data_IF_607946790460
#
_entry.id   IF_607946790460
#
_cell.length_a   1.000
_cell.length_b   1.000
_cell.length_c   1.000
_cell.angle_alpha   90.00
_cell.angle_beta   90.00
_cell.angle_gamma   90.00
#
_symmetry.space_group_name_H-M   'P 1'
#
loop_
_entity.id
_entity.type
_entity.pdbx_description
1 polymer ?
#
# COMPACT_ATOMS: atom_id res chain seq x y z
N UNK A 1 42.13 -35.80 18.76
CA UNK A 1 41.80 -35.85 20.10
C UNK A 1 40.86 -34.44 20.35
N UNK A 2 39.75 -34.87 21.02
CA UNK A 2 39.15 -33.90 21.18
C UNK A 2 39.76 -34.00 22.94
N UNK A 3 40.06 -33.12 23.88
CA UNK A 3 39.26 -32.92 24.40
C UNK A 3 38.35 -31.01 25.19
N UNK A 4 37.12 -31.51 25.56
CA UNK A 4 36.19 -30.78 26.16
C UNK A 4 36.34 -31.39 27.52
N UNK A 5 35.91 -30.83 29.15
CA UNK A 5 35.13 -29.84 29.69
C UNK A 5 35.40 -28.64 30.56
N UNK A 6 34.92 -27.78 30.84
CA UNK A 6 34.54 -27.07 32.29
C UNK A 6 34.41 -25.46 32.44
N UNK A 7 32.77 -25.65 32.04
CA UNK A 7 32.06 -25.02 32.96
C UNK A 7 32.26 -24.01 33.54
N UNK A 8 31.49 -22.96 33.94
CA UNK A 8 30.43 -22.16 35.14
C UNK A 8 30.71 -20.83 35.18
N UNK A 9 30.24 -19.22 34.33
CA UNK A 9 29.85 -18.19 35.20
C UNK A 9 28.18 -17.83 34.67
N UNK A 10 27.39 -18.89 35.11
CA UNK A 10 26.53 -18.68 36.06
C UNK A 10 26.00 -16.60 36.10
N UNK A 11 24.80 -16.34 35.62
CA UNK A 11 24.17 -15.54 35.62
C UNK A 11 22.69 -15.63 35.59
N UNK A 12 21.92 -16.34 36.08
CA UNK A 12 20.39 -16.34 35.99
C UNK A 12 20.22 -15.11 36.65
N UNK A 13 19.19 -14.43 36.08
CA UNK A 13 18.04 -13.51 36.82
C UNK A 13 16.87 -13.92 36.26
N UNK A 14 16.11 -14.89 36.16
CA UNK A 14 14.50 -14.87 36.29
C UNK A 14 14.16 -13.72 36.91
N UNK A 15 13.10 -12.69 36.44
CA UNK A 15 12.02 -12.08 37.66
C UNK A 15 10.79 -12.54 36.68
N UNK A 16 10.09 -13.64 37.60
CA UNK A 16 8.48 -13.42 37.76
C UNK A 16 8.50 -14.81 39.00
N UNK A 17 7.62 -14.61 39.97
CA UNK A 17 6.33 -14.07 39.73
C UNK A 17 5.72 -13.75 41.34
N UNK A 18 4.97 -13.01 41.40
CA UNK A 18 4.05 -13.11 42.77
C UNK A 18 2.33 -12.45 42.20
N UNK A 19 1.61 -13.05 42.98
CA UNK A 19 0.09 -12.48 43.06
C UNK A 19 -0.29 -12.45 44.16
N UNK A 20 -1.59 -12.07 43.96
CA UNK A 20 -2.53 -11.29 45.32
C UNK A 20 -2.73 -10.27 45.33
N UNK A 21 -3.68 -9.40 45.94
CA UNK A 21 -5.26 -9.80 45.82
C UNK A 21 -5.79 -8.86 46.19
N UNK A 22 -7.01 -8.36 45.46
CA UNK A 22 -8.20 -7.48 46.06
C UNK A 22 -10.02 -8.46 45.08
N UNK A 23 -10.53 -9.71 45.79
CA UNK A 23 -11.50 -9.98 45.25
C UNK A 23 -12.59 -9.38 46.48
N UNK A 24 -13.54 -8.75 46.37
CA UNK A 24 -15.21 -8.79 46.87
C UNK A 24 -15.34 -7.83 47.80
N UNK A 25 -16.06 -6.28 47.83
CA UNK A 25 -17.60 -6.85 47.59
C UNK A 25 -18.22 -5.31 47.95
N UNK A 26 -19.43 -5.26 47.25
CA UNK A 26 -19.87 -3.62 47.91
C UNK A 26 -20.06 -2.69 46.60
N UNK A 27 -21.27 -2.40 45.75
CA UNK A 27 -22.86 -2.37 46.18
C UNK A 27 -23.25 -2.38 45.15
N UNK A 28 -24.49 -3.46 44.60
CA UNK A 28 -25.57 -2.97 43.42
C UNK A 28 -25.83 -1.11 43.09
N UNK A 29 -25.83 -0.71 42.35
CA UNK A 29 -26.61 0.69 41.97
C UNK A 29 -26.55 0.38 39.96
N UNK A 30 -27.98 0.22 39.59
CA UNK A 30 -28.24 0.13 38.11
C UNK A 30 -28.15 1.87 38.09
N UNK A 31 -26.80 2.67 37.96
CA UNK A 31 -26.73 3.80 37.71
C UNK A 31 -26.31 3.91 36.06
N UNK A 32 -27.00 4.16 35.67
CA UNK A 32 -27.03 4.43 34.29
C UNK A 32 -25.43 5.31 33.37
N UNK A 33 -24.50 4.74 33.60
CA UNK A 33 -23.16 5.30 33.14
C UNK A 33 -23.42 5.92 31.48
N UNK A 34 -23.73 6.52 31.37
CA UNK A 34 -24.07 7.17 29.72
C UNK A 34 -22.11 6.80 29.66
N UNK A 35 -21.60 5.77 28.86
CA UNK A 35 -20.52 5.23 28.14
C UNK A 35 -20.13 6.38 27.54
N UNK A 36 -19.16 7.60 27.66
CA UNK A 36 -18.69 8.17 26.69
C UNK A 36 -17.60 7.33 25.97
N UNK A 37 -18.52 7.25 24.53
CA UNK A 37 -18.19 6.51 23.40
C UNK A 37 -16.37 6.81 23.17
N UNK A 38 -15.56 6.28 23.40
CA UNK A 38 -14.22 6.47 23.31
C UNK A 38 -14.26 5.95 21.42
N UNK A 39 -14.97 7.12 20.47
CA UNK A 39 -14.93 7.20 18.94
C UNK A 39 -13.80 7.75 18.54
N UNK A 40 -13.54 6.91 18.19
CA UNK A 40 -12.00 6.72 17.23
C UNK A 40 -10.72 5.98 16.91
N UNK A 41 -10.66 4.43 17.48
CA UNK A 41 -10.04 3.45 16.96
C UNK A 41 -10.63 2.76 16.03
N UNK A 42 -10.97 3.49 14.31
CA UNK A 42 -11.33 3.12 13.39
C UNK A 42 -10.19 1.96 12.85
N UNK A 43 -11.25 0.61 13.16
CA UNK A 43 -10.45 -0.77 12.47
C UNK A 43 -9.98 -0.35 11.02
N UNK A 44 -8.88 -0.30 11.47
CA UNK A 44 -8.19 -0.32 9.82
C UNK A 44 -8.23 -1.57 9.08
N UNK A 45 -9.53 -1.63 8.28
CA UNK A 45 -9.72 -2.32 7.66
C UNK A 45 -8.50 -2.78 6.27
N UNK A 46 -8.16 -4.01 6.55
CA UNK A 46 -6.95 -4.21 5.16
C UNK A 46 -7.62 -4.01 4.00
N UNK A 47 -7.17 -3.20 2.93
CA UNK A 47 -7.80 -2.93 1.87
C UNK A 47 -7.05 -4.03 0.66
N UNK A 48 -8.19 -4.85 0.28
CA UNK A 48 -7.51 -5.46 -1.01
C UNK A 48 -6.64 -5.19 -2.32
N UNK A 49 -6.12 -5.57 -2.80
CA UNK A 49 -5.25 -5.09 -3.58
C UNK A 49 -6.05 -4.47 -5.19
N UNK A 50 -7.34 -4.75 -5.33
CA UNK A 50 -8.40 -4.11 -6.07
C UNK A 50 -9.01 -3.27 -6.00
N UNK A 51 -8.97 -3.13 -4.30
CA UNK A 51 -9.72 -1.04 -3.67
C UNK A 51 -8.42 -0.31 -3.59
N UNK A 52 -7.24 -0.63 -3.49
CA UNK A 52 -6.21 0.13 -3.40
C UNK A 52 -5.87 0.49 -5.06
N UNK A 53 -6.36 -0.64 -6.39
CA UNK A 53 -6.01 -0.14 -7.44
C UNK A 53 -7.04 0.99 -7.84
N UNK A 54 -8.56 0.39 -7.35
CA UNK A 54 -9.28 1.81 -7.59
C UNK A 54 -8.97 3.09 -6.79
N UNK A 55 -8.64 3.02 -5.59
CA UNK A 55 -8.50 4.61 -4.95
C UNK A 55 -7.15 4.87 -6.05
N UNK A 56 -6.14 4.24 -6.14
CA UNK A 56 -4.89 4.93 -7.20
C UNK A 56 -5.75 5.73 -8.57
N UNK A 57 -6.81 5.25 -9.26
CA UNK A 57 -6.96 5.31 -10.41
C UNK A 57 -8.19 6.69 -10.09
N UNK A 58 -8.49 6.97 -9.00
CA UNK A 58 -9.24 8.06 -8.35
C UNK A 58 -8.67 8.87 -8.38
N UNK A 59 -7.02 8.76 -7.45
CA UNK A 59 -6.52 9.88 -7.02
C UNK A 59 -5.43 10.00 -8.36
N UNK A 60 -5.08 9.42 -9.26
CA UNK A 60 -4.22 9.62 -10.44
C UNK A 60 -4.99 10.38 -11.30
N UNK A 61 -6.77 9.88 -11.65
CA UNK A 61 -7.31 11.02 -12.41
C UNK A 61 -7.53 12.42 -12.16
N UNK A 62 -7.27 12.74 -10.83
CA UNK A 62 -6.66 14.29 -10.29
C UNK A 62 -5.20 14.79 -10.90
N UNK A 63 -5.36 15.64 -11.71
CA UNK A 63 -4.08 16.28 -12.76
C UNK A 63 -3.46 16.95 -11.32
N UNK A 64 -3.67 17.28 -10.11
CA UNK A 64 -3.08 17.99 -9.40
C UNK A 64 -2.26 16.72 -8.36
N UNK A 65 -2.42 16.09 -8.65
CA UNK A 65 -1.57 15.14 -7.83
C UNK A 65 -0.02 15.05 -7.53
N UNK A 66 0.63 15.16 -6.19
CA UNK A 66 2.04 15.02 -6.36
C UNK A 66 2.08 13.58 -6.58
N UNK A 67 3.82 13.53 -7.46
CA UNK A 67 4.21 13.42 -7.63
C UNK A 67 5.04 11.84 -7.13
N UNK A 68 4.77 12.31 -5.46
CA UNK A 68 5.42 11.47 -4.50
C UNK A 68 4.67 10.23 -4.19
N UNK A 69 3.28 10.54 -4.45
CA UNK A 69 1.77 9.45 -4.14
C UNK A 69 2.38 8.07 -4.92
N UNK A 70 3.45 8.25 -5.85
CA UNK A 70 3.33 6.91 -7.37
C UNK A 70 3.87 5.52 -5.86
N UNK A 71 5.36 6.96 -5.66
CA UNK A 71 6.05 5.50 -4.82
C UNK A 71 5.58 4.91 -3.89
N UNK A 72 4.86 5.34 -2.95
CA UNK A 72 3.74 5.09 -1.95
C UNK A 72 3.20 3.74 -2.20
N UNK A 73 2.17 4.07 -3.65
CA UNK A 73 1.48 2.85 -4.35
C UNK A 73 2.80 1.58 -5.21
N UNK A 74 3.90 2.03 -5.58
CA UNK A 74 4.14 1.16 -5.99
C UNK A 74 5.12 0.38 -5.15
N UNK A 75 5.42 0.77 -3.95
CA UNK A 75 5.39 -0.23 -2.23
C UNK A 75 4.40 -1.03 -2.22
N UNK A 76 3.07 -0.90 -1.87
CA UNK A 76 1.99 -1.33 -1.55
C UNK A 76 2.19 -2.55 -2.22
N UNK A 77 2.10 -2.21 -4.11
CA UNK A 77 1.85 -3.81 -5.15
C UNK A 77 2.80 -4.38 -4.98
N UNK A 78 4.29 -3.82 -4.65
CA UNK A 78 5.42 -4.94 -4.30
C UNK A 78 5.16 -5.58 -3.03
N UNK A 79 4.76 -4.71 -2.12
CA UNK A 79 4.35 -5.72 -0.89
C UNK A 79 3.57 -7.08 -0.88
N UNK A 80 2.07 -6.34 -1.73
CA UNK A 80 1.16 -7.43 -2.57
C UNK A 80 1.64 -8.65 -2.81
N UNK A 81 2.51 -8.52 -3.97
CA UNK A 81 4.04 -8.98 -4.67
C UNK A 81 4.30 -9.98 -3.73
N UNK A 82 4.87 -9.71 -2.76
CA UNK A 82 5.91 -10.28 -1.79
C UNK A 82 5.60 -11.15 -0.78
N UNK A 83 3.67 -10.66 -0.34
CA UNK A 83 2.86 -11.59 0.50
C UNK A 83 2.62 -12.89 -0.44
N UNK A 84 2.07 -12.74 -1.89
CA UNK A 84 1.68 -13.89 -2.51
C UNK A 84 3.13 -15.17 -2.46
N UNK A 85 4.05 -14.81 -2.86
CA UNK A 85 5.33 -15.74 -2.51
C UNK A 85 5.83 -16.30 -1.20
N UNK A 86 5.33 -15.47 -0.55
CA UNK A 86 5.53 -16.41 1.09
C UNK A 86 4.62 -17.27 1.62
N UNK A 87 3.28 -17.57 0.89
CA UNK A 87 2.52 -18.42 1.07
C UNK A 87 2.68 -20.01 0.32
N UNK A 88 2.94 -20.72 1.71
CA UNK A 88 3.21 -22.06 0.89
C UNK A 88 2.27 -22.61 -0.24
N UNK A 89 2.60 -23.26 -1.63
CA UNK A 89 1.95 -23.94 -2.10
C UNK A 89 1.68 -25.56 -2.24
N UNK A 90 0.70 -25.81 -2.27
CA UNK A 90 0.52 -27.22 -1.48
C UNK A 90 0.82 -28.52 -3.38
N UNK A 91 0.32 -27.80 -4.01
CA UNK A 91 -0.30 -28.15 -5.43
C UNK A 91 0.89 -27.04 -6.89
N UNK A 92 1.21 -27.73 -7.83
CA UNK A 92 1.67 -27.43 -8.76
C UNK A 92 0.85 -26.16 -9.65
N UNK A 93 -0.56 -26.17 -9.33
CA UNK A 93 -1.25 -25.40 -10.08
C UNK A 93 -1.49 -24.12 -9.45
N UNK A 94 -1.51 -24.20 -7.87
CA UNK A 94 -1.91 -23.13 -6.65
C UNK A 94 -0.40 -22.40 -7.05
N UNK A 95 0.77 -22.97 -6.98
CA UNK A 95 2.36 -22.36 -7.54
C UNK A 95 2.27 -21.28 -8.90
N UNK A 96 1.49 -22.04 -9.90
CA UNK A 96 1.53 -21.62 -10.87
C UNK A 96 0.46 -19.88 -11.18
N UNK A 97 -1.06 -19.64 -10.10
CA UNK A 97 -1.79 -18.97 -9.95
C UNK A 97 -1.10 -18.10 -9.04
N UNK A 98 0.05 -18.14 -7.74
CA UNK A 98 0.58 -17.67 -7.26
C UNK A 98 1.35 -16.84 -8.02
N UNK A 99 2.70 -17.32 -9.08
CA UNK A 99 3.21 -16.68 -9.72
C UNK A 99 2.59 -15.41 -10.75
N UNK A 100 1.51 -16.32 -11.45
CA UNK A 100 0.94 -14.92 -12.39
C UNK A 100 0.58 -13.60 -11.52
N UNK A 101 -0.16 -14.33 -10.44
CA UNK A 101 -0.43 -12.45 -9.16
C UNK A 101 0.51 -12.08 -9.06
N UNK A 102 2.38 -12.59 -8.97
CA UNK A 102 3.26 -11.76 -8.28
C UNK A 102 3.40 -10.76 -9.34
N UNK A 103 3.49 -11.69 -11.07
CA UNK A 103 3.68 -11.05 -12.04
C UNK A 103 2.85 -9.80 -12.41
N UNK A 104 1.06 -10.14 -11.40
CA UNK A 104 0.58 -8.88 -11.87
C UNK A 104 0.72 -7.66 -11.34
N UNK A 105 1.23 -8.10 -10.19
CA UNK A 105 1.38 -6.90 -8.79
C UNK A 105 2.35 -5.97 -9.56
N UNK A 106 3.69 -7.07 -9.67
CA UNK A 106 4.86 -6.65 -10.31
C UNK A 106 5.09 -5.44 -11.84
N UNK A 107 4.05 -6.31 -12.39
CA UNK A 107 3.59 -4.99 -13.53
C UNK A 107 2.49 -3.97 -13.07
N UNK A 108 1.85 -3.72 -11.93
CA UNK A 108 1.50 -3.02 -12.02
C UNK A 108 2.31 -1.61 -11.29
N UNK A 109 3.01 -1.87 -10.22
CA UNK A 109 4.06 -1.27 -9.56
C UNK A 109 5.09 -0.97 -11.02
N UNK A 110 5.03 -1.53 -11.56
CA UNK A 110 5.77 -0.43 -12.93
C UNK A 110 5.40 0.29 -13.44
N UNK A 111 4.14 0.12 -14.07
CA UNK A 111 3.11 1.00 -14.42
C UNK A 111 3.06 2.11 -13.80
N UNK A 112 3.58 2.56 -12.05
CA UNK A 112 3.20 3.23 -11.31
C UNK A 112 4.27 4.03 -11.25
N UNK A 113 5.71 3.28 -11.26
CA UNK A 113 7.43 4.30 -11.98
C UNK A 113 7.32 4.95 -13.37
N UNK A 114 6.21 4.43 -14.28
CA UNK A 114 6.50 4.62 -15.32
C UNK A 114 5.60 5.83 -15.32
N UNK A 115 4.84 6.13 -15.02
CA UNK A 115 3.80 7.48 -14.48
C UNK A 115 4.40 8.61 -13.38
N UNK A 116 5.41 7.79 -12.65
CA UNK A 116 6.05 8.98 -12.03
C UNK A 116 7.14 9.38 -12.02
N UNK A 117 7.66 8.83 -13.28
CA UNK A 117 9.00 9.09 -14.41
C UNK A 117 8.01 10.35 -15.10
N UNK A 118 6.82 10.15 -15.51
CA UNK A 118 6.31 11.24 -16.53
C UNK A 118 5.70 12.48 -15.49
N UNK A 119 5.01 12.25 -14.54
CA UNK A 119 4.65 13.02 -13.41
C UNK A 119 5.97 13.97 -13.21
N UNK A 120 7.18 13.56 -12.90
CA UNK A 120 8.35 14.13 -12.24
C UNK A 120 8.88 15.73 -13.26
N UNK A 121 8.37 15.14 -14.75
CA UNK A 121 9.20 15.73 -15.69
C UNK A 121 8.19 16.63 -16.07
N UNK A 122 7.01 16.28 -15.79
CA UNK A 122 6.12 17.70 -15.51
C UNK A 122 5.50 18.54 -15.10
N UNK A 123 6.34 17.97 -13.75
CA UNK A 123 6.68 19.10 -12.19
C UNK A 123 7.68 19.81 -12.70
N UNK A 124 8.20 19.29 -13.12
CA UNK A 124 9.77 19.93 -13.10
C UNK A 124 9.67 21.22 -14.22
N UNK A 125 9.03 20.80 -15.27
CA UNK A 125 8.96 21.66 -16.76
C UNK A 125 7.78 23.01 -15.85
N UNK A 126 6.82 22.44 -14.87
CA UNK A 126 5.60 23.36 -14.49
C UNK A 126 6.61 24.44 -13.36
N UNK A 127 7.65 23.99 -12.34
CA UNK A 127 7.91 25.00 -11.68
C UNK A 127 9.34 25.52 -12.32
N UNK A 128 9.59 25.46 -13.37
CA UNK A 128 11.07 25.86 -14.22
C UNK A 128 11.88 25.33 -13.35
N UNK A 129 12.04 23.79 -13.03
CA UNK A 129 13.02 22.93 -12.23
C UNK A 129 13.40 21.67 -13.32
N UNK A 130 13.93 22.09 -14.09
CA UNK A 130 13.96 21.25 -15.34
C UNK A 130 15.28 21.31 -16.40
N UNK A 131 15.79 20.13 -16.88
CA UNK A 131 17.25 20.37 -18.00
C UNK A 131 16.48 20.29 -19.32
N UNK A 132 15.06 20.39 -19.41
CA UNK A 132 14.50 20.62 -20.79
C UNK A 132 14.68 21.91 -21.69
N UNK A 133 14.98 22.10 -23.05
CA UNK A 133 15.23 23.59 -23.28
C UNK A 133 14.09 23.72 -23.38
N UNK A 134 14.07 25.25 -23.13
CA UNK A 134 12.99 26.33 -23.08
C UNK A 134 12.09 26.12 -24.33
N UNK A 135 12.52 25.97 -25.40
CA UNK A 135 11.60 25.84 -26.88
C UNK A 135 10.90 24.58 -26.86
N UNK A 136 11.37 23.42 -26.10
CA UNK A 136 10.66 22.10 -25.81
C UNK A 136 10.05 21.48 -24.91
N UNK A 137 9.94 22.69 -23.98
CA UNK A 137 9.05 22.50 -23.06
C UNK A 137 7.72 22.23 -22.94
N UNK A 138 6.95 22.97 -23.79
CA UNK A 138 5.58 22.90 -24.11
C UNK A 138 4.76 21.42 -24.58
N UNK A 139 5.76 21.17 -25.49
CA UNK A 139 5.98 19.82 -26.58
C UNK A 139 6.22 18.63 -25.59
N UNK A 140 7.31 18.37 -24.57
CA UNK A 140 7.56 17.91 -23.67
C UNK A 140 6.46 17.49 -22.69
N UNK A 141 5.98 18.74 -22.03
CA UNK A 141 4.60 18.69 -21.11
C UNK A 141 3.72 17.83 -21.47
N UNK A 142 2.88 18.15 -22.88
CA UNK A 142 2.04 17.84 -23.46
C UNK A 142 2.63 16.12 -23.71
N UNK A 143 3.48 15.40 -24.14
CA UNK A 143 3.67 14.10 -24.93
C UNK A 143 3.62 13.53 -23.51
N UNK A 144 4.47 14.17 -22.25
CA UNK A 144 4.22 13.46 -21.15
C UNK A 144 3.10 12.94 -20.44
N UNK A 145 2.37 14.28 -20.80
CA UNK A 145 0.98 14.25 -20.18
C UNK A 145 -0.10 13.13 -20.88
N UNK A 146 0.14 12.76 -21.80
CA UNK A 146 -0.33 11.61 -22.95
C UNK A 146 0.07 10.53 -22.66
N UNK A 147 1.11 9.90 -22.94
CA UNK A 147 1.66 9.33 -21.87
C UNK A 147 1.66 8.53 -20.51
N UNK A 148 1.24 9.84 -19.68
CA UNK A 148 0.86 9.19 -18.41
C UNK A 148 -0.41 8.63 -18.17
N UNK A 149 -1.46 9.60 -19.22
CA UNK A 149 -2.79 9.26 -19.61
C UNK A 149 -2.97 7.99 -19.95
N UNK A 150 -2.03 7.51 -21.28
CA UNK A 150 -2.38 5.82 -21.35
C UNK A 150 -1.64 4.63 -20.47
N UNK A 151 -0.43 5.62 -19.68
CA UNK A 151 -0.17 4.18 -18.82
C UNK A 151 -1.10 4.12 -17.32
N UNK A 152 -2.15 5.32 -17.14
CA UNK A 152 -3.47 5.47 -16.26
C UNK A 152 -4.27 4.34 -16.81
N UNK A 153 -4.88 4.27 -17.80
CA UNK A 153 -5.35 3.49 -18.64
C UNK A 153 -4.95 2.40 -18.67
N UNK A 154 -3.85 1.66 -18.45
CA UNK A 154 -3.24 0.39 -18.87
C UNK A 154 -3.25 -0.22 -17.01
N UNK A 155 -3.33 0.58 -16.36
CA UNK A 155 -3.46 0.39 -15.18
C UNK A 155 -4.41 0.32 -14.97
N UNK A 156 -5.62 0.70 -14.78
CA UNK A 156 -7.16 0.53 -14.60
C UNK A 156 -7.14 -0.59 -15.39
N UNK A 157 -6.98 -1.06 -16.88
CA UNK A 157 -7.51 -2.06 -16.96
C UNK A 157 -6.77 -3.66 -16.63
N UNK A 158 -5.66 -3.31 -15.72
CA UNK A 158 -4.96 -4.23 -14.83
C UNK A 158 -5.56 -4.76 -13.58
N UNK A 159 -6.24 -3.62 -12.94
CA UNK A 159 -6.67 -3.56 -11.80
C UNK A 159 -8.27 -3.85 -11.83
N UNK A 160 -9.04 -3.97 -13.02
CA UNK A 160 -10.45 -4.66 -13.76
C UNK A 160 -10.33 -6.22 -13.35
N UNK A 161 -8.89 -6.61 -13.41
CA UNK A 161 -8.77 -7.83 -13.17
C UNK A 161 -8.88 -8.53 -11.86
N UNK A 162 -8.71 -7.42 -10.62
CA UNK A 162 -8.38 -7.86 -9.08
C UNK A 162 -9.92 -7.65 -8.58
N UNK A 163 -9.83 -8.63 -7.62
CA UNK A 163 -11.08 -9.17 -7.01
C UNK A 163 -10.93 -7.33 -5.82
N UNK A 164 -12.10 -6.90 -5.81
CA UNK A 164 -12.44 -5.52 -5.10
C UNK A 164 -12.48 -4.17 -5.52
N UNK A 165 -11.93 -4.50 -7.01
CA UNK A 165 -11.96 -3.05 -7.81
C UNK A 165 -13.36 -2.54 -8.50
N UNK A 166 -13.25 -1.35 -8.19
CA UNK A 166 -14.43 -0.09 -8.56
C UNK A 166 -13.75 0.56 -9.79
N UNK A 167 -14.32 0.68 -11.02
CA UNK A 167 -13.75 2.02 -11.73
C UNK A 167 -13.74 2.97 -10.72
N UNK A 168 -13.25 4.15 -11.42
CA UNK A 168 -13.39 5.94 -10.55
C UNK A 168 -15.01 6.17 -11.27
N UNK A 169 -15.69 6.66 -10.55
CA UNK A 169 -16.85 7.27 -11.27
C UNK A 169 -16.35 8.33 -12.45
N UNK A 170 -17.09 8.47 -13.30
CA UNK A 170 -16.83 9.81 -14.32
C UNK A 170 -17.52 11.22 -13.46
N UNK A 171 -17.21 11.88 -12.80
CA UNK A 171 -17.72 13.07 -12.36
C UNK A 171 -18.40 13.51 -13.57
N UNK A 172 -19.73 13.98 -13.02
CA UNK A 172 -20.93 14.15 -14.15
C UNK A 172 -20.64 15.78 -14.70
N UNK A 173 -20.03 15.87 -16.19
CA UNK A 173 -19.53 16.52 -16.85
C UNK A 173 -20.68 17.76 -16.53
N UNK A 174 -20.19 18.86 -15.47
CA UNK A 174 -21.03 20.06 -15.27
C UNK A 174 -21.01 20.86 -16.78
N UNK A 175 -21.92 20.91 -17.59
CA UNK A 175 -21.91 21.57 -18.73
C UNK A 175 -22.64 22.87 -18.45
#
# INVERSE_FOLDING_TARGET
MQPQPTIHAARRSLIVPLLLGFVLLGTLVPGKTRHATKDGVREVVPKSPGEIASQVCAILANRKTPWQIYRTYTAVFMRFAKNQQRVPAGTRDAQQKRQRLVVHYRNMAGLLQRMQACAVIRDGIKHNRTDVPFGERQSTYEKQGEKLGALLRQFAIMGSKLHGFSPPQASPRKR
#
